data_IF_745685012418
#
_entry.id   IF_745685012418
#
_cell.length_a   1.000
_cell.length_b   1.000
_cell.length_c   1.000
_cell.angle_alpha   90.00
_cell.angle_beta   90.00
_cell.angle_gamma   90.00
#
_symmetry.space_group_name_H-M   'P 1'
#
loop_
_entity.id
_entity.type
_entity.pdbx_description
1 polymer ?
#
# COMPACT_ATOMS: atom_id res chain seq x y z
N UNK A 1 3.74 17.51 -24.98
CA UNK A 1 4.81 16.59 -24.83
C UNK A 1 4.21 15.42 -23.65
N UNK A 2 3.62 14.67 -23.90
CA UNK A 2 3.22 13.86 -22.82
C UNK A 2 4.48 13.23 -21.48
N UNK A 3 4.13 14.03 -20.11
CA UNK A 3 5.64 13.94 -19.14
C UNK A 3 5.11 12.38 -18.79
N UNK A 4 6.08 11.63 -18.71
CA UNK A 4 5.93 10.53 -18.32
C UNK A 4 6.24 10.37 -16.93
N UNK A 5 4.71 10.05 -16.76
CA UNK A 5 4.26 10.04 -14.84
C UNK A 5 5.10 8.63 -14.28
N UNK A 6 6.12 9.32 -13.75
CA UNK A 6 7.11 8.46 -13.05
C UNK A 6 6.11 7.78 -11.81
N UNK A 7 5.62 6.19 -11.93
CA UNK A 7 4.85 5.83 -10.68
C UNK A 7 6.35 5.75 -9.16
N UNK A 8 5.47 6.17 -8.41
CA UNK A 8 6.02 5.74 -6.87
C UNK A 8 5.56 5.00 -6.49
N UNK A 9 6.36 4.22 -5.44
CA UNK A 9 5.68 2.85 -5.00
C UNK A 9 4.46 3.58 -3.77
N UNK A 10 4.88 4.87 -3.22
CA UNK A 10 3.78 5.50 -2.53
C UNK A 10 2.40 5.89 -3.16
N UNK A 11 2.20 6.22 -4.27
CA UNK A 11 1.16 5.85 -5.13
C UNK A 11 0.31 4.49 -5.26
N UNK A 12 1.04 3.22 -5.30
CA UNK A 12 0.71 1.86 -5.85
C UNK A 12 0.35 1.65 -4.25
N UNK A 13 0.57 1.73 -2.67
CA UNK A 13 0.62 1.46 -1.71
C UNK A 13 -0.56 2.10 -1.09
N UNK A 14 -0.68 3.15 -0.98
CA UNK A 14 -2.28 4.61 -1.17
C UNK A 14 -3.25 3.69 -1.86
N UNK A 15 -3.18 3.18 -3.16
CA UNK A 15 -4.17 2.79 -4.06
C UNK A 15 -4.66 1.49 -3.08
N UNK A 16 -3.63 0.66 -2.96
CA UNK A 16 -3.78 -0.90 -2.22
C UNK A 16 -4.68 -0.96 -0.81
N UNK A 17 -4.32 0.19 -0.04
CA UNK A 17 -4.57 0.56 1.14
C UNK A 17 -6.48 0.84 1.05
N UNK A 18 -6.67 1.65 -0.28
CA UNK A 18 -7.73 2.83 -0.08
C UNK A 18 -9.01 1.38 -0.88
N UNK A 19 -8.15 0.13 -1.59
CA UNK A 19 -9.56 -0.46 -2.17
C UNK A 19 -9.03 -2.11 -1.46
N UNK A 20 -8.55 -1.92 -0.47
CA UNK A 20 -8.50 -2.79 0.68
C UNK A 20 -8.01 -4.14 -0.31
N UNK A 21 -7.02 -4.08 -0.95
CA UNK A 21 -6.17 -5.25 -1.71
C UNK A 21 -4.89 -6.17 -0.07
N UNK A 22 -4.64 -4.74 0.20
CA UNK A 22 -3.31 -5.33 1.19
C UNK A 22 -3.09 -4.11 2.25
N UNK A 23 -2.87 -4.43 3.52
CA UNK A 23 -2.77 -3.73 4.42
C UNK A 23 -1.64 -4.36 5.22
N UNK A 24 -0.84 -3.16 6.05
CA UNK A 24 0.28 -4.02 7.17
C UNK A 24 -0.18 -3.95 8.06
N UNK A 25 0.11 -5.91 8.43
CA UNK A 25 -0.29 -6.45 9.64
C UNK A 25 -0.08 -5.79 10.70
N UNK A 26 -0.98 -5.51 12.12
CA UNK A 26 -0.79 -4.98 13.15
C UNK A 26 -0.46 -3.58 13.24
N UNK A 27 -1.35 -2.67 11.66
CA UNK A 27 -0.85 -1.09 11.95
C UNK A 27 -1.18 -0.03 13.23
N UNK A 28 -2.33 -0.87 14.10
CA UNK A 28 -2.92 -0.24 15.24
C UNK A 28 -1.60 -0.37 16.44
N UNK A 29 -1.09 -1.27 16.03
CA UNK A 29 0.07 -1.65 17.47
C UNK A 29 1.81 -0.92 17.18
N UNK A 30 1.82 0.03 15.94
CA UNK A 30 3.06 0.06 15.27
C UNK A 30 3.67 -0.92 14.10
N UNK A 31 2.72 -1.86 13.53
CA UNK A 31 3.07 -2.82 12.58
C UNK A 31 4.15 -3.56 12.92
N UNK A 32 3.96 -4.43 12.11
CA UNK A 32 4.95 -5.64 11.85
C UNK A 32 5.93 -5.52 10.45
N UNK A 33 7.05 -5.69 10.71
CA UNK A 33 7.56 -5.37 9.42
C UNK A 33 7.78 -7.22 8.35
N UNK A 34 7.60 -6.56 7.16
CA UNK A 34 7.43 -8.06 6.60
C UNK A 34 6.14 -8.79 6.50
N UNK A 35 5.51 -8.57 7.47
CA UNK A 35 4.02 -9.11 7.47
C UNK A 35 2.88 -8.49 7.10
N UNK A 36 2.02 -8.75 6.19
CA UNK A 36 0.83 -7.98 5.74
C UNK A 36 -0.65 -9.04 5.72
N UNK A 37 -1.56 -8.31 5.83
CA UNK A 37 -2.79 -8.91 5.66
C UNK A 37 -3.71 -8.32 4.52
N UNK A 38 -4.45 -9.51 3.19
CA UNK A 38 -4.88 -9.42 2.68
C UNK A 38 -6.73 -8.91 2.81
N UNK A 39 -7.34 -8.12 2.22
CA UNK A 39 -8.50 -7.65 2.39
C UNK A 39 -9.42 -9.15 1.70
N UNK A 40 -10.78 -8.86 1.51
CA UNK A 40 -11.60 -9.70 1.26
C UNK A 40 -11.67 -9.97 -0.16
#
# INVERSE_FOLDING_TARGET
MAEEKKLDMEDIVSLSKRRGFIFPTSEIYGGLANSYSYGP
#
